data_IF_942302527916
#
_entry.id   IF_942302527916
#
_cell.length_a   1.000
_cell.length_b   1.000
_cell.length_c   1.000
_cell.angle_alpha   90.00
_cell.angle_beta   90.00
_cell.angle_gamma   90.00
#
_symmetry.space_group_name_H-M   'P 1'
#
loop_
_entity.id
_entity.type
_entity.pdbx_description
1 polymer ?
#
# COMPACT_ATOMS: atom_id res chain seq x y z
N UNK A 1 43.83 54.63 -73.83
CA UNK A 1 42.46 54.61 -73.67
C UNK A 1 41.60 53.23 -72.31
N UNK A 2 42.69 52.20 -72.43
CA UNK A 2 42.03 50.77 -71.64
C UNK A 2 41.97 51.19 -70.05
N UNK A 3 42.80 51.88 -69.27
CA UNK A 3 42.49 51.70 -68.14
C UNK A 3 41.44 53.03 -67.32
N UNK A 4 41.37 53.94 -67.85
CA UNK A 4 40.28 54.89 -67.29
C UNK A 4 39.29 54.01 -67.34
N UNK A 5 38.91 52.94 -68.34
CA UNK A 5 37.57 52.46 -68.59
C UNK A 5 37.33 51.52 -67.42
N UNK A 6 38.12 50.52 -67.02
CA UNK A 6 38.22 49.63 -66.31
C UNK A 6 37.83 50.27 -64.81
N UNK A 7 38.37 51.54 -64.81
CA UNK A 7 38.12 51.82 -63.36
C UNK A 7 37.21 52.48 -63.30
N UNK A 8 36.06 53.37 -63.90
CA UNK A 8 34.99 53.50 -64.30
C UNK A 8 34.14 52.56 -63.89
N UNK A 9 34.33 51.19 -64.64
CA UNK A 9 33.74 50.18 -64.38
C UNK A 9 33.73 49.35 -62.68
N UNK A 10 34.38 49.27 -62.12
CA UNK A 10 35.56 49.19 -61.02
C UNK A 10 34.41 50.03 -59.56
N UNK A 11 34.82 51.22 -60.21
CA UNK A 11 33.64 52.10 -59.17
C UNK A 11 32.14 51.91 -58.86
N UNK A 12 31.62 51.93 -60.45
CA UNK A 12 30.41 51.62 -60.70
C UNK A 12 29.97 50.35 -59.71
N UNK A 13 30.59 49.27 -59.81
CA UNK A 13 29.97 48.41 -59.29
C UNK A 13 30.11 48.23 -57.80
N UNK A 14 31.48 49.14 -57.42
CA UNK A 14 31.18 49.01 -56.07
C UNK A 14 30.48 50.42 -55.39
N UNK A 15 30.09 50.85 -55.94
CA UNK A 15 28.78 51.88 -55.69
C UNK A 15 27.13 51.09 -56.22
N UNK A 16 27.28 50.15 -56.79
CA UNK A 16 25.81 49.50 -57.06
C UNK A 16 26.22 48.48 -55.87
N UNK A 17 27.18 47.73 -55.42
CA UNK A 17 27.41 47.08 -54.40
C UNK A 17 27.32 47.70 -52.92
N UNK A 18 27.54 48.52 -52.85
CA UNK A 18 26.84 49.39 -51.45
C UNK A 18 25.39 49.89 -51.39
N UNK A 19 25.28 50.52 -52.35
CA UNK A 19 23.72 50.54 -52.15
C UNK A 19 22.96 49.48 -52.51
N UNK A 20 22.95 47.93 -53.12
CA UNK A 20 22.30 47.05 -52.64
C UNK A 20 22.71 46.60 -50.92
N UNK A 21 24.06 46.74 -50.42
CA UNK A 21 23.96 46.43 -49.35
C UNK A 21 23.23 47.30 -47.94
N UNK A 22 22.93 48.62 -48.53
CA UNK A 22 22.03 49.38 -48.11
C UNK A 22 20.66 49.20 -47.97
N UNK A 23 20.19 49.19 -49.22
CA UNK A 23 19.00 48.66 -49.75
C UNK A 23 18.87 47.16 -48.62
N UNK A 24 19.72 46.24 -48.56
CA UNK A 24 19.30 44.97 -47.80
C UNK A 24 19.27 45.75 -46.51
N UNK A 25 20.04 45.69 -45.73
CA UNK A 25 20.25 46.79 -44.31
C UNK A 25 18.94 47.55 -44.20
N UNK A 26 18.12 48.36 -44.85
CA UNK A 26 17.11 48.98 -44.88
C UNK A 26 15.92 48.35 -44.41
N UNK A 27 16.14 47.36 -45.54
CA UNK A 27 15.08 46.10 -45.27
C UNK A 27 14.75 45.51 -44.21
N UNK A 28 16.38 44.81 -43.30
CA UNK A 28 16.04 44.27 -42.42
C UNK A 28 15.98 45.17 -41.16
N UNK A 29 15.86 46.44 -41.13
CA UNK A 29 15.25 47.62 -40.24
C UNK A 29 13.24 46.85 -40.09
N UNK A 30 13.24 45.52 -40.55
CA UNK A 30 11.35 45.09 -40.23
C UNK A 30 11.70 45.01 -39.26
N UNK A 31 11.49 46.10 -38.09
CA UNK A 31 10.81 45.75 -37.08
C UNK A 31 10.50 44.47 -36.64
N UNK A 32 12.07 43.93 -35.69
CA UNK A 32 11.23 43.10 -34.50
C UNK A 32 10.12 43.77 -33.91
N UNK A 33 8.85 43.64 -34.02
CA UNK A 33 7.75 43.54 -33.14
C UNK A 33 8.05 42.70 -32.27
N UNK A 34 8.81 42.87 -30.88
CA UNK A 34 9.02 42.19 -29.99
C UNK A 34 7.35 41.55 -29.73
N UNK A 35 6.79 40.53 -29.55
CA UNK A 35 5.62 39.79 -29.55
C UNK A 35 5.33 40.64 -27.90
N UNK A 36 4.17 41.50 -27.96
CA UNK A 36 3.82 42.37 -26.53
C UNK A 36 3.12 41.61 -25.71
N UNK A 37 4.64 40.92 -24.75
CA UNK A 37 3.96 39.87 -23.81
C UNK A 37 2.79 40.65 -23.46
N UNK A 38 1.53 39.74 -23.62
CA UNK A 38 0.48 40.28 -22.93
C UNK A 38 0.58 41.20 -21.70
N UNK A 39 0.63 42.38 -21.84
CA UNK A 39 0.84 42.53 -19.86
C UNK A 39 -0.34 42.40 -19.23
N UNK A 40 0.02 41.30 -18.28
CA UNK A 40 -1.34 41.01 -17.62
C UNK A 40 -2.08 41.88 -16.90
N UNK A 41 -2.78 41.75 -17.63
CA UNK A 41 -4.23 42.88 -17.35
C UNK A 41 -4.07 42.64 -16.15
N UNK A 42 -3.79 43.64 -14.93
CA UNK A 42 -4.03 43.11 -13.59
C UNK A 42 -5.28 43.59 -13.25
N UNK A 43 -6.49 42.78 -13.64
CA UNK A 43 -7.83 42.51 -13.29
C UNK A 43 -7.84 43.24 -11.79
N UNK A 44 -8.44 44.40 -11.78
CA UNK A 44 -8.65 44.82 -10.14
C UNK A 44 -9.52 43.85 -9.69
N UNK A 45 -9.05 43.10 -8.64
CA UNK A 45 -10.05 42.15 -8.10
C UNK A 45 -11.53 42.89 -7.73
N UNK A 46 -12.58 42.00 -8.28
CA UNK A 46 -13.93 42.39 -8.03
C UNK A 46 -14.27 42.26 -6.54
N UNK A 47 -14.63 43.17 -5.78
CA UNK A 47 -15.10 43.11 -4.05
C UNK A 47 -17.03 43.10 -4.27
N UNK A 48 -16.85 42.14 -4.08
CA UNK A 48 -18.91 41.81 -4.22
C UNK A 48 -19.15 42.11 -2.35
N UNK A 49 -19.66 43.13 -1.67
CA UNK A 49 -20.08 43.85 -0.90
C UNK A 49 -21.99 43.12 -0.33
N UNK A 50 -22.47 42.76 0.73
CA UNK A 50 -23.72 42.49 0.95
C UNK A 50 -23.82 43.36 2.34
N UNK A 51 -24.81 43.88 2.49
CA UNK A 51 -25.72 44.24 3.78
C UNK A 51 -25.30 42.99 4.90
N UNK A 52 -25.22 43.44 6.04
CA UNK A 52 -25.37 42.85 7.02
C UNK A 52 -26.96 42.17 6.95
N UNK A 53 -27.24 41.05 7.11
CA UNK A 53 -28.12 39.93 7.38
C UNK A 53 -29.24 39.59 5.90
N UNK A 54 -28.26 39.96 4.92
CA UNK A 54 -28.69 39.78 2.93
C UNK A 54 -28.82 38.53 2.81
N UNK A 55 -29.97 38.04 2.73
CA UNK A 55 -30.47 36.83 2.65
C UNK A 55 -28.99 35.49 1.54
N UNK A 56 -28.69 36.20 0.65
CA UNK A 56 -27.77 36.20 -0.17
C UNK A 56 -26.68 35.19 1.19
N UNK A 57 -26.22 36.15 2.01
CA UNK A 57 -25.19 35.05 3.18
C UNK A 57 -25.46 33.80 3.50
N UNK A 58 -26.78 33.42 3.66
CA UNK A 58 -27.18 32.07 3.99
C UNK A 58 -26.42 31.10 3.22
N UNK A 59 -26.47 31.24 1.90
CA UNK A 59 -25.86 30.47 0.72
C UNK A 59 -24.70 30.24 0.67
N UNK A 60 -23.90 31.23 1.23
CA UNK A 60 -21.90 31.24 1.31
C UNK A 60 -21.80 30.83 2.27
N UNK A 61 -20.64 29.73 2.30
CA UNK A 61 -19.99 29.22 3.45
C UNK A 61 -18.45 29.32 3.07
N UNK A 62 -17.80 29.88 4.33
CA UNK A 62 -16.49 29.60 4.14
C UNK A 62 -15.79 29.04 4.62
N UNK A 63 -14.56 28.50 3.96
CA UNK A 63 -13.49 28.01 5.10
C UNK A 63 -12.38 28.24 5.46
N UNK A 64 -11.34 27.81 6.19
CA UNK A 64 -9.89 28.78 6.37
C UNK A 64 -8.96 27.35 5.91
N UNK A 65 -8.35 28.07 4.64
CA UNK A 65 -7.49 27.15 3.96
C UNK A 65 -6.23 26.78 4.52
N UNK A 66 -5.49 25.96 4.29
CA UNK A 66 -4.61 25.18 4.85
C UNK A 66 -3.33 24.81 3.86
N UNK A 67 -2.31 24.95 4.21
CA UNK A 67 -0.80 24.12 3.41
C UNK A 67 -0.89 22.82 3.39
N UNK A 68 -1.12 22.44 2.73
CA UNK A 68 -0.91 21.07 3.07
C UNK A 68 -0.22 19.93 1.90
N UNK A 69 0.78 19.10 2.32
CA UNK A 69 1.80 18.26 1.08
C UNK A 69 0.89 17.82 0.33
N UNK A 70 1.37 18.46 -1.19
CA UNK A 70 0.52 18.68 -2.47
C UNK A 70 0.91 16.87 -3.15
N UNK A 71 0.06 15.83 -3.67
CA UNK A 71 -0.29 15.11 -4.29
C UNK A 71 0.62 15.05 -5.77
N UNK A 72 0.83 14.55 -6.25
CA UNK A 72 1.09 14.14 -7.47
C UNK A 72 -0.14 14.14 -8.92
N UNK A 73 -0.93 13.01 -8.52
CA UNK A 73 -2.33 12.99 -9.19
C UNK A 73 -3.33 12.66 -7.98
N UNK A 74 -4.37 12.63 -8.87
CA UNK A 74 -5.43 12.40 -8.17
C UNK A 74 -5.45 11.11 -7.05
N UNK A 75 -6.40 11.42 -6.01
CA UNK A 75 -6.21 9.98 -5.16
C UNK A 75 -6.49 8.56 -5.79
N UNK A 76 -6.24 7.31 -5.82
CA UNK A 76 -6.33 6.36 -5.88
C UNK A 76 -6.71 5.25 -4.83
N UNK A 77 -7.93 4.75 -5.60
CA UNK A 77 -8.29 3.63 -4.74
C UNK A 77 -7.50 2.35 -4.19
N UNK A 78 -7.48 2.39 -3.02
CA UNK A 78 -6.70 0.76 -2.16
C UNK A 78 -7.58 0.28 -1.15
N UNK A 79 -7.35 -1.24 -0.97
CA UNK A 79 -7.76 -1.93 0.28
C UNK A 79 -6.98 -1.88 1.39
N UNK A 80 -7.06 -1.76 2.68
CA UNK A 80 -6.34 -1.83 3.63
C UNK A 80 -6.32 -3.97 3.57
N UNK A 81 -5.16 -4.56 3.93
CA UNK A 81 -4.58 -5.91 3.95
C UNK A 81 -3.79 -6.60 5.11
N UNK A 82 -3.93 -7.38 4.97
CA UNK A 82 -3.11 -8.13 6.33
C UNK A 82 -1.26 -8.47 5.56
N UNK A 83 -0.54 -8.09 6.62
CA UNK A 83 1.07 -8.17 6.23
C UNK A 83 1.02 -9.78 6.15
N UNK A 84 1.09 -10.00 4.91
CA UNK A 84 1.42 -11.79 4.59
C UNK A 84 2.56 -12.20 5.14
N UNK A 85 3.61 -11.09 5.56
CA UNK A 85 4.88 -11.71 6.31
C UNK A 85 4.80 -11.76 7.60
N UNK A 86 3.83 -10.98 8.18
CA UNK A 86 3.44 -11.62 9.52
C UNK A 86 1.98 -12.31 10.22
N UNK A 87 1.19 -12.76 8.96
CA UNK A 87 -0.04 -13.54 9.08
C UNK A 87 0.63 -14.80 8.55
N UNK A 88 -0.35 -15.63 9.46
CA UNK A 88 0.16 -16.94 9.24
C UNK A 88 -1.55 -17.81 9.30
N UNK A 89 -1.84 -18.77 8.01
CA UNK A 89 -2.98 -19.06 7.69
C UNK A 89 -2.84 -20.71 8.53
N UNK A 90 -3.67 -21.21 9.94
CA UNK A 90 -3.22 -22.01 10.34
C UNK A 90 -4.20 -23.49 10.34
N UNK A 91 -3.69 -24.70 9.58
CA UNK A 91 -4.58 -25.56 9.18
C UNK A 91 -3.89 -26.90 10.30
N UNK A 92 -4.80 -27.91 10.12
CA UNK A 92 -4.63 -29.13 10.96
C UNK A 92 -4.11 -29.91 9.76
N UNK A 93 -2.51 -30.66 10.54
CA UNK A 93 -1.51 -31.38 9.50
C UNK A 93 -1.71 -32.83 9.90
N UNK A 94 -3.21 -33.02 10.63
CA UNK A 94 -3.42 -34.72 11.20
C UNK A 94 -5.03 -34.42 10.55
N UNK A 95 -5.81 -35.85 10.27
CA UNK A 95 -7.24 -36.35 9.84
C UNK A 95 -7.63 -36.14 11.97
N UNK A 96 -8.63 -36.11 12.00
CA UNK A 96 -9.02 -35.97 13.32
C UNK A 96 -10.52 -35.19 13.69
N UNK A 97 -10.58 -35.03 15.06
CA UNK A 97 -12.00 -34.64 15.41
C UNK A 97 -11.82 -33.16 16.62
N UNK A 98 -12.72 -32.00 16.08
CA UNK A 98 -12.26 -31.13 17.22
C UNK A 98 -12.56 -31.36 18.63
N UNK A 99 -11.50 -31.54 19.56
CA UNK A 99 -12.57 -31.98 21.40
C UNK A 99 -12.46 -30.51 21.22
N UNK A 100 -11.81 -29.42 21.83
CA UNK A 100 -11.67 -27.99 22.88
C UNK A 100 -10.92 -27.17 22.16
N UNK A 101 -11.76 -26.20 21.91
CA UNK A 101 -11.16 -24.61 21.50
C UNK A 101 -10.55 -24.14 21.94
N UNK A 102 -8.98 -23.29 22.31
CA UNK A 102 -8.61 -22.79 23.31
C UNK A 102 -8.34 -20.80 22.94
N UNK A 103 -8.23 -20.80 21.77
CA UNK A 103 -8.23 -19.52 20.96
C UNK A 103 -9.56 -18.73 20.48
N UNK A 104 -10.52 -17.89 20.51
CA UNK A 104 -11.45 -17.38 20.01
C UNK A 104 -10.86 -16.00 19.39
N UNK A 105 -12.11 -15.67 18.50
CA UNK A 105 -11.26 -14.16 17.73
C UNK A 105 -11.81 -13.28 18.86
N UNK A 106 -10.14 -12.72 18.07
CA UNK A 106 -9.95 -11.11 18.51
C UNK A 106 -8.87 -11.51 20.01
N UNK A 107 -8.42 -12.95 20.10
CA UNK A 107 -7.56 -13.54 21.15
C UNK A 107 -6.21 -12.51 20.65
N UNK A 108 -5.29 -12.02 21.54
CA UNK A 108 -3.75 -12.41 21.53
C UNK A 108 -3.29 -13.35 21.78
N UNK A 109 -2.70 -14.63 21.06
CA UNK A 109 -2.03 -15.41 21.13
C UNK A 109 0.03 -14.98 21.05
N UNK A 110 0.63 -15.95 21.85
CA UNK A 110 1.89 -15.83 21.63
C UNK A 110 2.03 -17.24 20.66
N UNK A 111 3.67 -16.96 19.96
CA UNK A 111 4.06 -18.19 19.12
C UNK A 111 4.21 -19.66 20.21
N UNK A 112 3.55 -20.27 19.76
CA UNK A 112 3.79 -21.67 20.43
C UNK A 112 2.12 -21.61 21.18
N UNK A 113 1.15 -20.88 21.15
CA UNK A 113 0.11 -21.01 22.05
C UNK A 113 -0.91 -22.21 21.54
N UNK A 114 -1.41 -22.96 22.31
CA UNK A 114 -2.61 -23.48 22.24
C UNK A 114 -3.52 -23.19 21.39
N UNK A 115 -4.12 -23.36 20.31
CA UNK A 115 -5.59 -23.02 19.66
C UNK A 115 -6.56 -24.02 19.69
N UNK A 116 -6.27 -25.21 19.67
CA UNK A 116 -7.44 -25.89 19.94
C UNK A 116 -6.66 -27.15 19.75
N UNK A 117 -7.36 -28.38 20.61
CA UNK A 117 -6.87 -29.50 20.98
C UNK A 117 -7.83 -30.84 19.44
N UNK A 118 -7.30 -31.74 19.51
CA UNK A 118 -8.08 -32.40 18.22
C UNK A 118 -7.84 -33.91 18.34
N UNK A 119 -8.44 -34.79 18.55
CA UNK A 119 -8.77 -36.52 18.96
C UNK A 119 -8.23 -36.97 17.47
N UNK A 120 -6.62 -37.29 17.43
CA UNK A 120 -6.32 -37.97 15.95
C UNK A 120 -6.23 -39.72 16.02
N UNK A 121 -6.86 -40.45 15.29
CA UNK A 121 -6.53 -41.96 15.06
C UNK A 121 -5.02 -41.85 14.51
N UNK A 122 -4.68 -41.11 13.73
CA UNK A 122 -3.35 -41.33 13.10
C UNK A 122 -2.55 -41.26 14.16
N UNK A 123 -2.94 -40.51 14.99
CA UNK A 123 -1.62 -39.90 16.23
C UNK A 123 -1.66 -41.32 17.35
N UNK A 124 -2.39 -41.72 17.44
CA UNK A 124 -3.00 -42.70 18.85
C UNK A 124 -2.52 -43.90 18.09
N UNK A 125 -2.76 -44.47 16.37
CA UNK A 125 -1.53 -45.47 15.67
C UNK A 125 -0.33 -45.07 16.19
N UNK A 126 -0.08 -43.98 15.64
CA UNK A 126 2.02 -43.67 15.23
C UNK A 126 2.02 -44.02 17.32
N UNK A 127 1.82 -43.87 18.03
CA UNK A 127 1.89 -43.87 19.17
C UNK A 127 2.00 -45.09 19.65
N UNK A 128 0.95 -45.95 19.51
CA UNK A 128 1.19 -47.59 19.73
C UNK A 128 2.21 -48.48 18.99
N UNK A 129 2.05 -47.54 17.66
CA UNK A 129 3.69 -47.77 16.67
C UNK A 129 4.68 -48.35 17.59
N UNK A 130 4.71 -46.90 17.86
CA UNK A 130 6.41 -46.34 18.69
C UNK A 130 6.43 -47.94 19.88
N UNK A 131 5.57 -47.24 20.73
CA UNK A 131 5.64 -48.26 21.86
C UNK A 131 5.37 -49.93 21.57
N UNK A 132 4.98 -50.38 20.44
CA UNK A 132 5.56 -51.66 19.64
C UNK A 132 6.60 -51.57 20.18
N UNK A 133 7.14 -51.13 18.82
CA UNK A 133 8.54 -51.28 18.19
C UNK A 133 9.71 -51.09 19.45
N UNK A 134 9.53 -50.17 20.19
CA UNK A 134 10.15 -49.89 21.56
C UNK A 134 10.72 -51.12 22.07
N UNK A 135 9.10 -51.91 22.46
CA UNK A 135 9.35 -53.10 23.35
C UNK A 135 10.19 -54.07 22.79
N UNK A 136 9.74 -53.92 21.57
CA UNK A 136 10.65 -55.32 20.53
C UNK A 136 11.90 -54.89 20.74
N UNK A 137 12.51 -53.54 20.51
CA UNK A 137 14.19 -53.24 20.68
C UNK A 137 15.02 -54.06 21.91
N UNK A 138 13.57 -53.59 22.86
CA UNK A 138 13.99 -53.61 24.24
C UNK A 138 14.23 -55.35 24.75
N UNK A 139 13.48 -56.01 24.09
CA UNK A 139 13.24 -57.72 24.01
C UNK A 139 14.37 -58.20 22.98
N UNK A 140 14.62 -57.53 21.75
CA UNK A 140 15.64 -58.22 21.36
C UNK A 140 17.35 -57.59 21.56
N UNK A 141 17.84 -56.63 22.08
CA UNK A 141 18.53 -56.29 23.29
C UNK A 141 18.89 -57.24 24.12
N UNK A 142 18.14 -57.18 25.21
CA UNK A 142 18.12 -58.36 26.30
C UNK A 142 18.62 -60.15 25.78
N UNK A 143 17.84 -60.58 24.37
CA UNK A 143 18.25 -61.45 24.01
C UNK A 143 19.92 -61.18 23.02
N UNK A 144 19.89 -60.29 22.76
CA UNK A 144 21.52 -60.37 21.69
C UNK A 144 22.69 -59.78 23.55
N UNK A 145 22.45 -59.19 24.27
CA UNK A 145 23.16 -59.07 25.61
C UNK A 145 23.34 -60.68 26.04
N UNK A 146 22.58 -61.39 26.00
CA UNK A 146 22.86 -62.84 27.00
C UNK A 146 23.20 -63.47 25.86
N UNK A 147 23.20 -63.66 24.85
CA UNK A 147 23.82 -64.46 23.47
C UNK A 147 25.35 -64.05 23.58
N UNK A 148 25.80 -62.66 23.65
CA UNK A 148 26.93 -62.24 23.70
C UNK A 148 27.51 -62.68 24.98
N UNK A 149 27.49 -62.50 26.10
CA UNK A 149 27.59 -63.61 27.29
C UNK A 149 28.10 -64.87 27.42
N UNK A 150 26.62 -65.88 26.48
CA UNK A 150 27.42 -67.08 26.44
C UNK A 150 28.28 -67.52 25.33
N UNK A 151 28.35 -66.41 24.33
CA UNK A 151 29.56 -66.60 23.02
C UNK A 151 30.95 -66.40 23.98
N UNK A 152 31.09 -65.33 25.11
CA UNK A 152 32.35 -64.63 25.73
C UNK A 152 32.94 -65.57 26.34
N UNK A 153 31.88 -66.75 27.03
CA UNK A 153 31.92 -68.16 27.39
C UNK A 153 32.02 -69.05 26.83
N UNK A 154 32.02 -69.30 25.89
CA UNK A 154 32.23 -70.33 24.62
C UNK A 154 30.88 -71.08 24.85
N UNK A 155 29.78 -71.55 24.95
CA UNK A 155 28.87 -71.57 25.31
C UNK A 155 27.99 -71.63 23.52
N UNK A 156 27.72 -70.49 22.93
CA UNK A 156 27.39 -70.40 21.93
C UNK A 156 28.04 -70.31 20.48
N UNK A 157 27.65 -70.91 19.19
CA UNK A 157 28.39 -70.58 18.05
C UNK A 157 28.33 -69.03 17.93
N UNK A 158 29.47 -68.66 17.17
CA UNK A 158 29.35 -67.02 16.39
C UNK A 158 28.32 -66.97 15.82
N UNK A 159 27.77 -67.75 14.98
CA UNK A 159 26.19 -67.61 13.65
C UNK A 159 25.14 -67.73 14.58
N UNK A 160 24.71 -67.74 16.08
CA UNK A 160 24.21 -67.77 16.81
C UNK A 160 24.07 -65.67 17.71
N UNK A 161 25.22 -65.68 17.96
CA UNK A 161 25.26 -64.32 18.04
C UNK A 161 25.35 -63.18 16.98
N UNK A 162 25.41 -63.41 16.06
CA UNK A 162 25.43 -62.63 14.96
C UNK A 162 24.13 -62.31 14.26
N UNK A 163 23.22 -63.62 14.38
CA UNK A 163 21.85 -63.21 14.32
C UNK A 163 21.20 -62.76 15.17
N UNK A 164 21.56 -62.51 16.11
CA UNK A 164 20.78 -61.69 17.52
C UNK A 164 21.29 -60.71 17.04
N UNK A 165 22.30 -60.37 16.81
CA UNK A 165 23.25 -58.84 16.50
C UNK A 165 21.97 -58.31 15.40
N UNK A 166 22.07 -58.65 14.26
CA UNK A 166 21.06 -58.57 13.48
C UNK A 166 19.62 -58.34 13.75
N UNK A 167 19.30 -59.27 14.62
CA UNK A 167 17.75 -59.10 15.14
C UNK A 167 17.90 -57.63 15.75
N UNK A 168 18.60 -57.58 16.56
CA UNK A 168 18.56 -56.23 17.45
C UNK A 168 18.84 -54.72 16.62
N UNK A 169 19.48 -54.80 15.57
CA UNK A 169 19.75 -53.76 14.50
C UNK A 169 18.89 -53.79 13.85
N UNK A 170 17.89 -54.61 13.44
CA UNK A 170 16.66 -54.52 12.43
C UNK A 170 15.83 -53.35 13.52
N UNK A 171 15.68 -54.06 14.85
CA UNK A 171 14.51 -53.37 16.00
C UNK A 171 14.98 -51.90 16.18
N UNK A 172 15.78 -51.59 16.18
CA UNK A 172 16.69 -50.41 16.24
C UNK A 172 16.02 -49.20 14.93
N UNK A 173 16.02 -50.39 13.37
CA UNK A 173 15.60 -49.05 12.90
C UNK A 173 14.03 -48.96 13.18
N UNK A 174 13.23 -50.13 12.95
CA UNK A 174 12.39 -50.36 13.44
C UNK A 174 11.76 -49.11 14.40
N UNK A 175 12.39 -49.19 15.52
CA UNK A 175 12.05 -47.99 16.86
C UNK A 175 12.62 -46.89 16.09
N UNK A 176 13.76 -46.07 15.34
CA UNK A 176 13.75 -45.54 14.87
C UNK A 176 12.76 -45.03 13.84
N UNK A 177 12.60 -45.81 12.41
CA UNK A 177 11.34 -45.53 12.15
C UNK A 177 10.14 -45.08 12.66
N UNK A 178 9.66 -45.63 13.40
CA UNK A 178 7.99 -45.30 14.24
C UNK A 178 8.74 -43.50 14.88
N UNK A 179 9.79 -43.71 15.56
CA UNK A 179 10.08 -42.31 16.22
C UNK A 179 9.72 -40.99 15.02
N UNK A 180 10.65 -41.44 13.81
CA UNK A 180 10.55 -40.29 13.07
C UNK A 180 9.24 -39.80 12.03
N UNK A 181 8.37 -41.07 12.38
CA UNK A 181 6.52 -40.95 11.96
C UNK A 181 5.73 -40.39 12.95
N UNK A 182 6.12 -40.26 14.18
CA UNK A 182 5.83 -39.83 15.16
C UNK A 182 6.45 -38.44 15.36
N UNK A 183 7.56 -38.01 15.01
CA UNK A 183 8.21 -36.53 14.88
C UNK A 183 7.54 -36.14 13.82
N UNK A 184 7.44 -36.48 12.65
CA UNK A 184 6.88 -35.56 11.09
C UNK A 184 5.28 -35.49 11.41
N UNK A 185 4.61 -35.89 12.53
CA UNK A 185 3.36 -35.37 13.26
C UNK A 185 3.32 -34.41 13.66
N UNK A 186 4.77 -33.39 14.26
CA UNK A 186 4.74 -32.98 15.13
C UNK A 186 4.19 -32.68 16.56
N UNK A 187 4.27 -34.27 17.12
CA UNK A 187 3.41 -34.54 17.97
C UNK A 187 4.05 -34.66 19.15
N UNK A 188 5.14 -33.74 19.52
CA UNK A 188 5.83 -33.51 20.64
C UNK A 188 5.22 -32.53 21.76
N UNK A 189 5.18 -33.71 22.68
CA UNK A 189 4.44 -33.48 24.20
C UNK A 189 2.88 -33.85 23.95
N UNK A 190 2.49 -34.27 22.61
CA UNK A 190 0.95 -34.99 22.93
C UNK A 190 1.16 -36.03 23.49
N UNK A 191 -0.16 -36.97 23.76
CA UNK A 191 -0.19 -37.88 24.35
C UNK A 191 -1.52 -39.05 24.23
N UNK A 192 -1.95 -39.99 24.12
CA UNK A 192 -3.37 -40.89 23.68
C UNK A 192 -4.06 -39.91 22.92
N UNK A 193 -3.26 -40.14 21.28
CA UNK A 193 -4.06 -39.29 20.37
C UNK A 193 -4.54 -37.97 20.31
N UNK A 194 -4.53 -37.44 21.30
CA UNK A 194 -4.50 -35.82 21.25
C UNK A 194 -3.02 -35.22 20.83
N UNK A 195 -3.79 -34.45 19.77
CA UNK A 195 -3.08 -33.30 19.05
C UNK A 195 -3.36 -32.12 19.65
N UNK A 196 -2.55 -30.99 20.20
CA UNK A 196 -2.54 -29.70 20.23
C UNK A 196 -2.17 -28.67 18.74
N UNK A 197 -3.14 -28.33 18.53
CA UNK A 197 -2.79 -27.23 17.49
C UNK A 197 -2.06 -25.96 18.05
N UNK A 198 -0.86 -25.18 17.13
CA UNK A 198 -0.17 -24.18 18.56
C UNK A 198 -0.28 -22.93 17.80
N UNK A 199 0.26 -22.11 17.70
CA UNK A 199 0.20 -20.65 16.68
C UNK A 199 1.47 -20.67 16.22
N UNK A 200 1.73 -20.93 15.24
CA UNK A 200 3.36 -20.68 14.46
C UNK A 200 3.96 -19.51 14.88
N UNK A 201 2.85 -18.45 14.87
CA UNK A 201 3.69 -16.69 14.91
C UNK A 201 2.50 -16.27 15.87
N UNK A 202 3.37 -15.15 16.77
CA UNK A 202 2.51 -14.10 17.44
C UNK A 202 1.70 -13.80 17.12
N UNK A 203 0.27 -12.89 17.61
CA UNK A 203 -0.52 -11.80 17.15
C UNK A 203 -1.91 -12.00 17.74
N UNK A 204 -2.61 -11.94 16.57
CA UNK A 204 -4.47 -11.62 17.12
C UNK A 204 -4.87 -12.64 16.26
N UNK A 205 -5.81 -13.57 16.61
CA UNK A 205 -6.94 -14.78 16.24
C UNK A 205 -7.91 -13.21 15.21
N UNK A 206 -7.47 -13.04 13.94
CA UNK A 206 -8.37 -12.62 13.14
C UNK A 206 -9.56 -13.53 12.53
N UNK A 207 -9.69 -14.71 12.29
CA UNK A 207 -10.39 -15.71 11.66
C UNK A 207 -10.47 -16.85 12.70
N UNK A 208 -11.40 -17.63 12.83
CA UNK A 208 -11.78 -18.58 13.15
C UNK A 208 -12.57 -19.43 12.31
N UNK A 209 -12.21 -20.37 11.96
CA UNK A 209 -13.29 -21.83 11.19
C UNK A 209 -13.32 -23.15 11.68
N UNK A 210 -13.15 -23.39 12.68
CA UNK A 210 -13.21 -24.43 13.68
C UNK A 210 -14.03 -24.47 15.09
N UNK A 211 -14.97 -25.36 14.71
CA UNK A 211 -16.08 -25.00 16.06
C UNK A 211 -15.87 -27.10 16.71
N UNK A 212 -16.28 -27.12 18.29
CA UNK A 212 -16.03 -28.47 18.61
C UNK A 212 -16.83 -29.33 17.75
N UNK A 213 -16.57 -30.39 18.03
CA UNK A 213 -17.07 -31.85 17.04
C UNK A 213 -16.94 -31.77 15.93
N UNK A 214 -16.27 -30.69 15.22
CA UNK A 214 -15.75 -30.99 13.77
C UNK A 214 -14.97 -31.82 13.46
N UNK A 215 -15.21 -32.50 12.31
CA UNK A 215 -13.95 -33.12 11.45
C UNK A 215 -12.76 -32.09 11.21
N UNK A 216 -11.50 -32.58 10.84
CA UNK A 216 -10.54 -31.66 10.21
C UNK A 216 -9.55 -32.66 9.45
N UNK A 217 -8.77 -32.21 8.37
CA UNK A 217 -8.20 -32.74 7.63
C UNK A 217 -7.09 -31.88 7.49
N UNK A 218 -5.78 -32.30 6.73
CA UNK A 218 -4.90 -31.67 5.71
C UNK A 218 -5.15 -30.95 5.24
N UNK A 219 -6.45 -31.61 3.94
CA UNK A 219 -6.62 -31.09 2.48
C UNK A 219 -7.83 -30.20 2.51
N UNK A 220 -8.21 -29.62 3.80
CA UNK A 220 -9.39 -28.93 3.47
C UNK A 220 -8.97 -27.38 2.94
N UNK A 221 -9.34 -27.21 2.17
CA UNK A 221 -9.25 -25.62 1.74
C UNK A 221 -9.34 -24.25 2.31
N UNK A 222 -10.07 -24.55 3.12
CA UNK A 222 -10.45 -23.27 4.49
C UNK A 222 -9.45 -23.83 6.05
N UNK A 223 -8.42 -22.73 6.02
CA UNK A 223 -7.73 -22.70 7.10
C UNK A 223 -8.28 -22.76 8.23
N UNK A 224 -8.34 -23.12 9.34
CA UNK A 224 -8.60 -23.43 11.19
C UNK A 224 -8.98 -22.39 11.74
N UNK A 225 -7.46 -21.44 11.59
CA UNK A 225 -7.15 -19.79 11.93
C UNK A 225 -6.74 -19.05 11.15
N UNK A 226 -7.13 -17.61 11.17
CA UNK A 226 -5.92 -17.03 10.73
C UNK A 226 -5.67 -16.46 11.92
N UNK A 227 -3.95 -16.06 11.93
CA UNK A 227 -3.61 -15.60 13.01
C UNK A 227 -2.59 -14.13 12.42
N UNK A 228 -2.63 -13.24 12.77
CA UNK A 228 -1.66 -11.61 12.17
C UNK A 228 -1.45 -10.56 13.13
N UNK A 229 -0.59 -10.04 12.83
CA UNK A 229 -0.25 -8.74 13.49
C UNK A 229 -0.99 -7.62 12.82
N UNK A 230 -1.25 -7.55 14.00
CA UNK A 230 -2.91 -6.13 12.91
C UNK A 230 -2.12 -4.72 13.64
N UNK A 231 -0.97 -4.86 14.12
CA UNK A 231 -0.27 -3.14 14.33
C UNK A 231 0.53 -2.89 13.52
N UNK A 232 0.94 -3.61 11.95
CA UNK A 232 1.00 -3.42 10.78
C UNK A 232 0.02 -3.85 9.84
N UNK A 233 -0.16 -3.24 8.65
CA UNK A 233 -0.84 -3.43 7.46
C UNK A 233 -0.44 -3.10 6.34
N UNK A 234 -0.55 -3.78 4.93
CA UNK A 234 -0.48 -3.40 3.62
C UNK A 234 -1.62 -2.40 3.68
N UNK A 235 -1.52 -1.88 2.76
CA UNK A 235 -2.16 -1.15 1.80
C UNK A 235 -2.15 -1.32 0.38
N UNK A 236 -3.07 -1.96 -0.64
CA UNK A 236 -2.97 -2.27 -1.79
C UNK A 236 -3.92 -1.48 -2.37
N UNK A 237 -2.89 -0.35 -3.52
CA UNK A 237 -3.48 0.55 -4.40
C UNK A 237 -3.22 0.21 -6.08
N UNK A 238 -4.33 0.19 -6.45
CA UNK A 238 -4.32 -0.13 -8.06
C UNK A 238 -4.20 1.17 -8.58
N UNK A 239 -2.69 1.20 -8.81
CA UNK A 239 -2.73 2.73 -9.57
C UNK A 239 -2.96 2.32 -11.57
N UNK A 240 -3.46 3.35 -11.97
CA UNK A 240 -3.59 3.49 -13.29
C UNK A 240 -2.10 3.57 -14.27
N UNK A 241 -2.08 2.89 -15.20
CA UNK A 241 -0.64 3.12 -15.83
C UNK A 241 -0.28 4.37 -16.20
N UNK A 242 -1.22 5.18 -17.10
CA UNK A 242 -0.66 6.59 -16.69
C UNK A 242 -0.26 7.52 -15.22
N UNK A 243 -0.58 7.00 -14.50
CA UNK A 243 0.16 7.81 -13.10
C UNK A 243 1.83 6.47 -12.54
N UNK A 244 2.18 5.31 -13.10
CA UNK A 244 2.83 4.91 -12.67
C UNK A 244 4.05 5.04 -12.64
N UNK A 245 4.58 6.41 -13.76
CA UNK A 245 5.66 7.33 -14.06
C UNK A 245 5.97 7.47 -12.81
N UNK A 246 4.89 8.49 -11.71
CA UNK A 246 5.41 9.41 -10.69
C UNK A 246 5.40 8.52 -9.44
N UNK A 247 4.57 7.10 -9.12
CA UNK A 247 5.32 6.32 -8.00
C UNK A 247 6.79 5.63 -8.14
N UNK A 248 7.47 5.81 -7.16
CA UNK A 248 8.43 5.24 -6.71
C UNK A 248 8.10 4.48 -5.04
N UNK A 249 9.41 3.10 -4.91
CA UNK A 249 9.41 3.02 -3.56
C UNK A 249 10.00 4.05 -2.72
N UNK A 250 9.72 3.75 -1.80
CA UNK A 250 10.18 4.76 -0.54
C UNK A 250 9.15 6.15 -0.30
N UNK A 251 8.61 6.48 -0.73
CA UNK A 251 7.19 7.34 -1.45
C UNK A 251 6.32 7.34 -0.55
N UNK A 252 6.01 8.15 0.14
CA UNK A 252 5.20 8.86 1.39
C UNK A 252 3.84 8.68 0.86
N UNK A 253 2.92 8.13 1.22
CA UNK A 253 1.40 8.68 0.96
C UNK A 253 0.61 8.87 1.43
N UNK A 254 -0.59 9.63 1.52
CA UNK A 254 -1.68 9.82 2.57
C UNK A 254 -2.91 9.00 2.36
N UNK A 255 -3.21 8.39 3.60
CA UNK A 255 -4.49 7.72 3.13
C UNK A 255 -6.11 8.33 4.21
N UNK A 256 -6.61 8.03 3.18
CA UNK A 256 -8.24 9.05 3.67
C UNK A 256 -9.02 7.53 3.67
N UNK A 257 -9.88 7.41 4.30
CA UNK A 257 -11.08 6.42 4.90
C UNK A 257 -12.15 6.78 5.56
N UNK A 258 -13.42 6.42 4.53
CA UNK A 258 -14.59 6.70 5.01
C UNK A 258 -14.85 6.17 6.80
N UNK A 259 -14.27 5.77 7.55
CA UNK A 259 -14.39 5.28 8.53
C UNK A 259 -14.00 5.88 9.43
N UNK A 260 -12.92 7.43 9.19
CA UNK A 260 -12.12 8.16 9.93
C UNK A 260 -11.98 9.43 8.77
N UNK A 261 -13.15 9.72 8.68
CA UNK A 261 -12.85 11.22 7.73
C UNK A 261 -12.09 12.62 8.42
N UNK A 262 -12.35 12.88 8.91
CA UNK A 262 -11.03 13.69 9.75
C UNK A 262 -9.71 13.75 10.09
N UNK A 263 -9.66 12.07 9.88
CA UNK A 263 -7.73 11.12 10.08
C UNK A 263 -7.31 11.28 9.17
N UNK A 264 -5.79 11.59 8.74
CA UNK A 264 -5.05 11.10 7.31
C UNK A 264 -4.12 10.85 7.96
N UNK A 265 -3.71 8.99 7.27
CA UNK A 265 -3.01 8.14 8.00
C UNK A 265 -1.75 8.19 6.46
N UNK A 266 -0.33 8.47 7.20
CA UNK A 266 0.76 8.10 6.27
C UNK A 266 0.86 6.86 6.38
N UNK A 267 1.43 6.20 4.73
CA UNK A 267 2.07 4.97 4.57
C UNK A 267 3.46 5.12 3.35
N UNK A 268 3.81 4.56 3.63
CA UNK A 268 4.93 4.24 2.86
C UNK A 268 4.97 3.42 1.40
N UNK A 269 5.63 3.82 0.70
CA UNK A 269 5.40 2.48 -0.83
C UNK A 269 6.08 1.68 -0.86
N UNK A 270 6.31 0.59 -0.21
CA UNK A 270 6.98 -0.76 -0.09
C UNK A 270 7.46 -0.94 -1.43
N UNK A 271 6.37 -1.44 -2.33
CA UNK A 271 6.88 -2.10 -3.48
C UNK A 271 5.64 -2.00 -4.66
N UNK A 272 6.07 -1.65 -5.95
CA UNK A 272 5.23 -1.54 -6.96
C UNK A 272 5.71 -2.74 -7.67
N UNK A 273 4.38 -3.48 -8.16
CA UNK A 273 3.77 -4.60 -8.90
C UNK A 273 4.79 -4.52 -10.50
N UNK A 274 5.26 -5.91 -10.57
CA UNK A 274 6.38 -6.10 -12.16
C UNK A 274 5.34 -6.17 -12.96
N UNK A 275 3.73 -6.38 -12.81
CA UNK A 275 2.95 -6.43 -14.00
C UNK A 275 1.89 -5.41 -13.74
N UNK A 276 1.47 -5.77 -14.94
CA UNK A 276 -0.18 -4.59 -15.37
C UNK A 276 -1.38 -6.04 -15.05
N UNK A 277 -2.14 -5.40 -14.70
CA UNK A 277 -3.26 -6.23 -14.81
C UNK A 277 -4.28 -6.06 -16.24
N UNK A 278 -4.39 -7.07 -16.85
CA UNK A 278 -5.06 -6.88 -18.28
C UNK A 278 -6.08 -6.62 -18.82
N UNK A 279 -6.79 -7.00 -17.39
CA UNK A 279 -8.26 -6.55 -17.49
C UNK A 279 -8.49 -5.15 -17.16
N UNK A 280 -8.22 -4.76 -15.69
CA UNK A 280 -7.98 -3.45 -15.32
C UNK A 280 -7.04 -2.10 -15.56
N UNK A 281 -6.15 -2.60 -16.57
CA UNK A 281 -5.35 -2.00 -16.49
C UNK A 281 -4.41 -1.05 -15.52
N UNK A 282 -4.38 -1.92 -14.54
CA UNK A 282 -3.45 -0.95 -13.33
C UNK A 282 -2.66 -1.80 -12.79
N UNK A 283 -1.46 -1.23 -12.12
CA UNK A 283 -0.13 -1.84 -11.30
C UNK A 283 -0.49 -1.83 -9.84
N UNK A 284 -0.71 -3.01 -9.10
CA UNK A 284 -0.78 -2.96 -7.40
C UNK A 284 0.49 -2.83 -7.18
N UNK A 285 0.41 -1.73 -6.33
CA UNK A 285 1.18 -0.66 -5.28
C UNK A 285 1.04 -1.12 -4.33
N UNK A 286 2.06 -1.66 -3.07
CA UNK A 286 1.92 -1.98 -1.89
C UNK A 286 2.58 -0.99 -1.07
N UNK A 287 1.71 -0.68 0.09
CA UNK A 287 2.32 0.39 0.58
C UNK A 287 2.34 0.00 2.30
N UNK A 288 2.97 0.19 2.90
CA UNK A 288 2.90 -0.69 4.88
C UNK A 288 2.46 0.58 5.52
N UNK A 289 1.31 0.46 6.08
CA UNK A 289 1.10 1.42 7.41
C UNK A 289 1.10 0.99 8.79
N UNK A 290 1.65 1.89 10.21
CA UNK A 290 1.30 0.96 11.10
C UNK A 290 -0.07 1.66 11.60
N UNK A 291 -0.27 0.55 12.43
CA UNK A 291 -1.90 0.82 13.02
C UNK A 291 -1.46 -0.09 14.64
N UNK A 292 -0.95 1.26 15.16
CA UNK A 292 -0.72 0.42 16.79
C UNK A 292 -2.17 0.80 17.48
N UNK A 293 -3.06 1.49 17.34
CA UNK A 293 -4.57 1.51 17.71
C UNK A 293 -4.96 0.51 17.36
N UNK A 294 -4.87 0.14 16.24
CA UNK A 294 -5.99 -1.15 15.66
C UNK A 294 -6.81 -0.41 15.42
N UNK A 295 -7.54 0.55 14.65
CA UNK A 295 -8.45 1.51 14.67
C UNK A 295 -8.79 0.43 13.04
N UNK A 296 -7.83 1.25 11.95
CA UNK A 296 -8.07 0.37 10.67
C UNK A 296 -8.12 -1.66 10.86
N UNK A 297 -9.00 -1.74 9.99
CA UNK A 297 -9.31 -3.18 9.96
C UNK A 297 -8.54 -3.44 7.98
N UNK A 298 -8.27 -4.75 8.23
CA UNK A 298 -8.36 -5.11 6.81
C UNK A 298 -9.73 -5.06 5.98
N UNK A 299 -9.65 -5.13 4.63
CA UNK A 299 -10.55 -5.43 4.08
C UNK A 299 -11.25 -3.74 4.13
N UNK A 300 -11.02 -2.79 4.50
CA UNK A 300 -11.41 -1.63 4.35
C UNK A 300 -11.33 -0.87 2.89
N UNK A 301 -11.98 0.23 2.80
CA UNK A 301 -11.56 0.97 1.62
C UNK A 301 -10.32 1.65 1.92
N UNK A 302 -9.97 2.39 0.98
CA UNK A 302 -8.73 3.60 1.29
C UNK A 302 -8.53 3.98 -0.06
N UNK A 303 -8.94 5.79 0.05
CA UNK A 303 -7.96 6.51 -1.12
C UNK A 303 -6.40 7.22 -0.77
N UNK A 304 -5.64 6.69 -1.36
CA UNK A 304 -4.63 6.99 -1.49
C UNK A 304 -3.72 8.01 -2.53
N UNK A 305 -3.10 9.23 -1.98
CA UNK A 305 -2.86 10.27 -2.33
C UNK A 305 -0.96 9.83 -2.34
N UNK A 306 -0.85 10.07 -3.95
CA UNK A 306 0.40 9.78 -3.58
C UNK A 306 1.65 11.29 -3.64
N UNK A 307 2.11 11.43 -2.48
CA UNK A 307 2.75 13.01 -2.42
C UNK A 307 3.96 13.35 -3.09
N UNK A 308 4.27 14.05 -3.88
CA UNK A 308 5.11 14.64 -4.69
C UNK A 308 6.49 14.70 -3.72
N UNK A 309 7.61 14.20 -4.49
CA UNK A 309 8.89 14.36 -3.79
C UNK A 309 9.49 15.45 -4.01
N UNK A 310 10.20 15.77 -2.28
CA UNK A 310 10.71 17.50 -2.21
C UNK A 310 9.57 17.94 -1.30
N UNK A 311 8.40 17.53 -0.54
CA UNK A 311 7.64 18.25 0.35
C UNK A 311 7.48 19.36 -0.02
N UNK A 312 7.02 19.16 -1.78
CA UNK A 312 5.79 20.04 -2.27
C UNK A 312 4.53 20.55 -1.33
N UNK A 313 4.13 21.75 -1.10
CA UNK A 313 2.82 22.09 -0.21
C UNK A 313 2.61 22.87 -1.25
N UNK A 314 0.52 23.06 -1.07
CA UNK A 314 -0.15 23.96 -1.78
C UNK A 314 -1.24 23.96 -0.88
N UNK A 315 -1.88 24.80 -0.80
CA UNK A 315 -3.02 25.29 -0.45
C UNK A 315 -4.00 24.42 -1.15
N UNK A 316 -4.82 23.74 -0.45
CA UNK A 316 -5.99 22.93 -0.91
C UNK A 316 -7.43 23.69 -1.11
N UNK A 317 -8.20 23.72 -1.91
CA UNK A 317 -9.56 24.20 -1.80
C UNK A 317 -10.12 23.42 -2.35
N UNK A 318 -11.25 23.36 -2.23
CA UNK A 318 -12.33 22.46 -3.09
C UNK A 318 -12.86 22.66 -4.38
N UNK A 319 -13.10 22.45 -5.43
CA UNK A 319 -13.16 22.25 -7.37
C UNK A 319 -14.58 23.50 -6.74
N UNK A 320 -15.57 23.37 -6.23
CA UNK A 320 -16.61 24.30 -5.65
C UNK A 320 -16.32 25.69 -5.27
N UNK A 321 -15.44 25.80 -4.69
CA UNK A 321 -14.36 27.18 -4.39
C UNK A 321 -14.08 27.99 -5.78
N UNK A 322 -13.67 27.34 -6.73
CA UNK A 322 -13.08 27.26 -8.18
C UNK A 322 -14.23 28.23 -9.13
N UNK A 323 -13.85 29.32 -9.56
CA UNK A 323 -14.82 29.99 -10.42
C UNK A 323 -13.63 29.99 -11.94
N UNK A 324 -14.00 29.19 -12.74
CA UNK A 324 -12.98 29.67 -13.69
C UNK A 324 -13.70 30.78 -15.42
N UNK A 325 -13.19 31.60 -15.89
CA UNK A 325 -13.59 32.81 -16.72
C UNK A 325 -12.47 32.32 -17.88
N UNK A 326 -12.48 31.69 -19.15
CA UNK A 326 -11.71 31.52 -19.75
C UNK A 326 -10.55 31.04 -19.63
N UNK A 327 -9.15 31.59 -19.79
CA UNK A 327 -7.95 31.02 -18.93
C UNK A 327 -7.86 31.15 -17.89
N UNK A 328 -8.65 32.14 -16.95
CA UNK A 328 -7.99 32.37 -15.48
C UNK A 328 -9.08 31.55 -14.50
N UNK A 329 -8.18 31.07 -13.70
CA UNK A 329 -9.10 30.66 -12.57
C UNK A 329 -9.36 31.46 -10.93
N UNK A 330 -10.31 31.69 -10.63
CA UNK A 330 -10.52 32.35 -9.40
C UNK A 330 -10.63 31.72 -8.41
N UNK A 331 -10.89 32.50 -7.37
CA UNK A 331 -11.52 32.28 -5.76
C UNK A 331 -12.16 33.31 -5.05
N UNK A 332 -12.82 33.26 -4.25
CA UNK A 332 -13.74 34.59 -3.68
C UNK A 332 -12.84 34.32 -1.65
N UNK A 333 -12.50 35.42 -1.66
CA UNK A 333 -11.90 35.70 -0.26
C UNK A 333 -12.23 36.29 0.42
N UNK A 334 -12.69 35.82 2.12
CA UNK A 334 -13.69 36.70 2.57
C UNK A 334 -12.86 37.82 3.51
N UNK A 335 -12.73 38.71 2.88
CA UNK A 335 -11.65 39.66 3.66
C UNK A 335 -12.36 40.36 5.05
N UNK A 336 -13.83 40.90 4.95
CA UNK A 336 -14.72 41.26 6.48
C UNK A 336 -15.91 40.99 6.04
N UNK A 337 -16.90 40.96 7.27
CA UNK A 337 -18.28 40.37 7.20
C UNK A 337 -18.89 40.57 6.01
N UNK A 338 -19.45 39.96 5.12
CA UNK A 338 -20.20 40.13 3.99
C UNK A 338 -19.25 41.15 2.80
N UNK A 339 -18.20 40.84 3.06
CA UNK A 339 -16.78 41.41 1.80
C UNK A 339 -16.57 40.58 1.03
N UNK A 340 -16.57 39.90 0.31
CA UNK A 340 -15.62 39.19 -0.74
C UNK A 340 -14.76 39.42 -1.59
N UNK A 341 -13.68 39.15 -1.88
CA UNK A 341 -12.34 39.65 -2.85
C UNK A 341 -12.62 38.80 -3.69
N UNK A 342 -12.56 38.71 -4.59
CA UNK A 342 -12.25 37.48 -5.90
C UNK A 342 -10.71 37.98 -6.12
N UNK A 343 -9.83 36.70 -5.76
CA UNK A 343 -8.83 36.66 -6.52
C UNK A 343 -8.50 35.69 -7.17
N UNK A 344 -7.53 35.72 -8.29
CA UNK A 344 -6.83 34.94 -9.33
C UNK A 344 -6.11 33.87 -8.45
N UNK A 345 -5.96 32.75 -8.97
CA UNK A 345 -4.96 31.34 -8.29
C UNK A 345 -4.68 31.03 -9.25
N UNK A 346 -3.62 30.31 -9.70
CA UNK A 346 -2.56 29.09 -10.42
C UNK A 346 -2.90 27.82 -9.65
N UNK A 347 -3.43 26.81 -9.76
CA UNK A 347 -3.58 26.25 -9.99
C UNK A 347 -1.97 25.11 -10.23
N UNK A 348 -1.40 24.11 -9.07
CA UNK A 348 -0.74 23.08 -9.30
C UNK A 348 -1.14 21.97 -9.48
N UNK A 349 -2.38 21.81 -9.09
CA UNK A 349 -2.67 20.21 -9.57
C UNK A 349 -4.37 20.45 -9.79
N UNK A 350 -4.87 20.00 -10.78
CA UNK A 350 -6.72 20.45 -10.74
C UNK A 350 -6.88 18.72 -10.88
N UNK A 351 -7.46 18.45 -9.52
CA UNK A 351 -8.02 17.47 -9.24
C UNK A 351 -9.24 16.83 -9.86
N UNK A 352 -10.65 15.83 -9.50
CA UNK A 352 -11.59 15.84 -9.47
C UNK A 352 -12.47 16.13 -8.18
N UNK A 353 -12.39 16.42 -7.86
CA UNK A 353 -13.09 16.93 -6.59
C UNK A 353 -12.71 18.06 -5.25
N UNK A 354 -10.93 18.04 -5.62
CA UNK A 354 -9.99 18.96 -5.01
C UNK A 354 -8.89 19.37 -5.70
N UNK A 355 -8.68 20.44 -5.57
CA UNK A 355 -7.32 21.18 -6.53
C UNK A 355 -6.49 21.75 -5.52
N UNK A 356 -5.21 22.06 -5.73
CA UNK A 356 -3.92 22.28 -5.10
C UNK A 356 -3.30 23.67 -5.96
N UNK A 357 -3.51 25.18 -5.23
CA UNK A 357 -3.28 26.40 -5.54
C UNK A 357 -2.17 26.86 -5.45
N UNK A 358 -1.22 26.79 -6.11
CA UNK A 358 0.42 27.29 -5.78
C UNK A 358 0.79 28.88 -5.74
N UNK A 359 -0.46 29.63 -5.87
CA UNK A 359 -0.06 30.87 -5.75
C UNK A 359 -1.59 31.72 -5.52
N UNK A 360 -2.09 32.90 -5.30
CA UNK A 360 -2.86 33.68 -5.09
C UNK A 360 -3.63 33.44 -3.64
N UNK A 361 -3.06 32.51 -2.86
CA UNK A 361 -3.81 32.06 -1.36
C UNK A 361 -2.75 32.20 -0.54
N UNK A 362 -3.35 32.71 0.44
CA UNK A 362 -2.19 32.68 1.76
C UNK A 362 -3.05 31.27 2.82
N UNK A 363 -1.67 30.55 3.76
CA UNK A 363 -2.32 30.15 4.65
C UNK A 363 -3.28 30.67 5.81
N UNK A 364 -4.47 30.56 6.08
CA UNK A 364 -5.34 31.24 7.08
C UNK A 364 -6.44 31.89 6.43
N UNK A 365 -5.92 32.18 5.10
CA UNK A 365 -7.34 32.83 4.37
C UNK A 365 -8.63 32.64 4.43
N UNK A 366 -10.11 32.86 4.25
CA UNK A 366 -11.21 32.40 4.76
C UNK A 366 -11.71 32.17 2.89
N UNK A 367 -11.72 31.21 2.70
CA UNK A 367 -11.82 31.37 0.95
C UNK A 367 -13.43 30.53 1.07
N UNK A 368 -14.41 30.94 0.09
CA UNK A 368 -15.80 30.70 -0.18
C UNK A 368 -15.75 29.23 -0.87
N UNK A 369 -16.14 28.21 -0.39
CA UNK A 369 -16.26 26.75 -0.58
C UNK A 369 -17.96 26.19 -1.00
N UNK A 370 -18.68 27.17 -0.55
CA UNK A 370 -19.94 27.22 -1.16
C UNK A 370 -20.90 28.07 -1.65
N UNK A 371 -21.31 28.38 -2.55
CA UNK A 371 -22.11 29.87 -3.13
C UNK A 371 -21.06 30.76 -3.82
N UNK A 372 -19.47 30.10 -4.49
CA UNK A 372 -18.68 31.02 -5.35
C UNK A 372 -19.45 31.43 -6.64
N UNK A 373 -20.45 30.68 -7.57
CA UNK A 373 -20.86 30.50 -8.42
C UNK A 373 -22.30 32.31 -7.93
N UNK A 374 -22.70 31.99 -6.38
CA UNK A 374 -23.56 33.32 -6.62
C UNK A 374 -22.56 34.66 -6.47
N UNK A 375 -21.81 34.78 -6.02
CA UNK A 375 -20.89 36.09 -5.94
C UNK A 375 -20.16 36.33 -6.98
N UNK A 376 -20.31 34.94 -7.88
CA UNK A 376 -19.87 35.28 -9.70
C UNK A 376 -20.63 36.28 -10.41
N UNK A 377 -22.19 35.98 -10.19
CA UNK A 377 -23.18 36.39 -10.43
C UNK A 377 -23.62 37.92 -10.33
N UNK A 378 -23.29 37.86 -9.10
CA UNK A 378 -23.58 39.30 -8.66
C UNK A 378 -22.58 40.13 -8.94
N UNK A 379 -21.30 39.86 -9.29
CA UNK A 379 -19.97 40.46 -9.48
C UNK A 379 -20.22 41.15 -10.64
N UNK A 380 -20.60 40.12 -12.05
CA UNK A 380 -21.08 40.39 -13.33
C UNK A 380 -22.21 41.34 -13.44
N UNK A 381 -23.04 41.68 -12.55
CA UNK A 381 -24.67 42.18 -12.25
C UNK A 381 -23.87 43.48 -11.54
N UNK A 382 -22.90 43.84 -10.73
CA UNK A 382 -22.26 44.99 -10.46
C UNK A 382 -21.75 46.09 -11.10
N UNK A 383 -21.34 44.92 -12.56
CA UNK A 383 -19.58 45.35 -13.30
C UNK A 383 -20.55 45.86 -14.66
N UNK A 384 -22.00 46.11 -14.65
CA UNK A 384 -22.86 46.61 -15.88
C UNK A 384 -23.37 47.64 -15.47
#
# INVERSE_FOLDING_TARGET
>A
MNRLIKLALLIAIVITAAGVVFFVRQQNEVHQVEPDKPKASTIQPGIVRFAAGAPQLAAIRTDIVRTEPMPVADPVNGRFAYDENVTSRVSSPLLGRVLVIRAGIGDRVGKGAALLEIDSPDLANAEADLAKAGSEEHRKKLAFERNRRLHDNEVIARKELEAAEADYQQAQADTRRASLRLKNLQASGNQNGRFTLRAPVAGVVVERNANPGQEVRPDLATPLFLISDVSRLWVLVDVPEKALASVHAGQRVTIDTDAYPDQHFIATVERIGVAVDPVTRRVQVRCTLMNPDGKLKPEMFARVSFLASGERKGIRVPNTALVTEGLYTSVFVETGTGTFEKRQVTLALHGNDLSFVESGLNEGDRVVVEGALLLHSEEAADAR
#
